data_IF_670169992254
#
_entry.id   IF_670169992254
#
_cell.length_a   1.000
_cell.length_b   1.000
_cell.length_c   1.000
_cell.angle_alpha   90.00
_cell.angle_beta   90.00
_cell.angle_gamma   90.00
#
_symmetry.space_group_name_H-M   'P 1'
#
loop_
_entity.id
_entity.type
_entity.pdbx_description
1 polymer ?
#
# COMPACT_ATOMS: atom_id res chain seq x y z
N UNK A 1 20.39 6.14 10.38
CA UNK A 1 19.38 5.04 10.19
C UNK A 1 17.95 5.98 10.21
N UNK A 2 17.61 6.47 9.55
CA UNK A 2 16.18 7.07 9.66
C UNK A 2 15.33 6.30 9.25
N UNK A 3 14.63 5.94 10.13
CA UNK A 3 12.91 4.61 10.01
C UNK A 3 11.99 5.77 9.53
N UNK A 4 11.89 5.42 7.96
CA UNK A 4 10.58 6.22 7.59
C UNK A 4 9.16 5.55 7.68
N UNK A 5 8.79 5.58 8.79
CA UNK A 5 7.68 4.68 8.87
C UNK A 5 6.74 5.35 8.33
N UNK A 6 5.79 4.57 7.59
CA UNK A 6 4.35 4.85 6.59
C UNK A 6 3.29 4.39 7.89
N UNK A 7 2.07 5.24 7.24
CA UNK A 7 1.29 5.22 8.87
C UNK A 7 -0.26 4.53 8.21
N UNK A 8 -0.69 3.73 8.71
CA UNK A 8 -1.19 3.03 8.27
C UNK A 8 -3.32 2.83 8.71
N UNK A 9 -3.84 3.52 7.56
CA UNK A 9 -5.66 3.57 8.61
C UNK A 9 -6.80 2.89 7.70
N UNK A 10 -7.06 1.80 8.59
CA UNK A 10 -8.20 1.49 8.36
C UNK A 10 -9.91 1.89 7.34
N UNK A 11 -9.97 1.53 6.24
CA UNK A 11 -11.49 1.68 6.09
C UNK A 11 -12.83 1.74 7.29
N UNK A 12 -13.61 2.78 6.40
CA UNK A 12 -14.81 3.06 7.79
C UNK A 12 -15.69 1.63 7.74
N UNK A 13 -15.74 0.48 7.35
CA UNK A 13 -15.85 -0.86 7.91
C UNK A 13 -14.59 -1.88 8.06
N UNK A 14 -14.51 -1.80 8.83
CA UNK A 14 -13.27 -2.83 9.22
C UNK A 14 -13.94 -3.87 9.24
N UNK A 15 -13.42 -5.09 8.28
CA UNK A 15 -13.46 -6.70 8.51
C UNK A 15 -12.42 -6.67 9.31
N UNK A 16 -13.02 -7.99 10.52
CA UNK A 16 -12.08 -8.45 11.61
C UNK A 16 -10.96 -8.65 11.12
N UNK A 17 -10.60 -9.64 10.14
CA UNK A 17 -9.74 -9.80 9.33
C UNK A 17 -8.34 -8.69 9.05
N UNK A 18 -9.32 -7.81 8.78
CA UNK A 18 -8.09 -6.84 8.56
C UNK A 18 -7.47 -6.81 9.93
N UNK A 19 -8.35 -6.29 10.74
CA UNK A 19 -7.05 -5.49 11.76
C UNK A 19 -6.62 -6.82 12.55
N UNK A 20 -6.75 -8.26 12.26
CA UNK A 20 -6.20 -9.10 12.30
C UNK A 20 -4.82 -9.38 11.83
N UNK A 21 -5.08 -8.65 10.83
CA UNK A 21 -3.53 -8.96 9.68
C UNK A 21 -2.98 -7.36 10.07
N UNK A 22 -3.25 -5.90 10.40
CA UNK A 22 -2.37 -5.16 10.82
C UNK A 22 -1.39 -5.32 12.32
N UNK A 23 -1.89 -6.48 13.25
CA UNK A 23 -1.11 -6.71 13.92
C UNK A 23 -0.24 -7.70 13.82
N UNK A 24 0.12 -8.05 12.59
CA UNK A 24 0.80 -8.64 11.38
C UNK A 24 1.88 -8.14 10.85
N UNK A 25 1.65 -6.83 10.56
CA UNK A 25 2.47 -6.02 9.81
C UNK A 25 3.85 -5.63 10.25
N UNK A 26 5.27 -5.29 9.40
CA UNK A 26 5.86 -5.19 9.92
C UNK A 26 6.03 -3.57 10.15
N UNK A 27 6.38 -3.23 11.55
CA UNK A 27 6.81 -2.01 11.53
C UNK A 27 7.42 -0.61 10.38
N UNK A 28 8.50 -1.40 9.11
CA UNK A 28 8.68 -1.32 7.57
C UNK A 28 8.53 -1.82 7.18
N UNK A 29 7.15 -1.49 6.24
CA UNK A 29 7.46 -2.11 5.12
C UNK A 29 8.63 -1.94 3.96
N UNK A 30 8.74 -3.20 3.25
CA UNK A 30 9.72 -3.28 2.10
C UNK A 30 9.11 -3.85 0.98
N UNK A 31 9.33 -2.78 0.12
CA UNK A 31 8.46 -2.66 -0.97
C UNK A 31 9.73 -2.82 -2.36
N UNK A 32 9.13 -3.53 -3.69
CA UNK A 32 9.48 -3.58 -4.39
C UNK A 32 8.55 -1.83 -5.82
N UNK A 33 9.18 -1.35 -6.75
CA UNK A 33 8.60 -0.83 -7.26
C UNK A 33 8.77 -1.36 -8.81
N UNK A 34 7.08 -1.84 -9.44
CA UNK A 34 6.83 -2.44 -10.28
C UNK A 34 6.16 -2.00 -11.51
N UNK A 35 5.95 -1.44 -13.02
CA UNK A 35 5.19 -1.69 -13.73
C UNK A 35 3.99 -1.98 -13.43
N UNK A 36 2.69 -1.08 -13.63
CA UNK A 36 1.64 -1.17 -13.12
C UNK A 36 0.86 -1.58 -14.28
N UNK A 37 1.28 -1.81 -15.18
CA UNK A 37 0.68 -2.75 -16.13
C UNK A 37 -0.46 -3.58 -15.80
N UNK A 38 -0.49 -4.73 -16.54
CA UNK A 38 -1.70 -5.90 -16.11
C UNK A 38 -1.35 -6.22 -14.43
N UNK A 39 -0.74 -5.40 -13.56
CA UNK A 39 -1.11 -6.11 -12.22
C UNK A 39 -2.25 -6.61 -11.53
N UNK A 40 -3.06 -5.11 -11.88
CA UNK A 40 -4.34 -5.05 -11.50
C UNK A 40 -4.79 -5.84 -12.17
N UNK A 41 -4.98 -6.40 -13.80
CA UNK A 41 -5.82 -7.64 -14.20
C UNK A 41 -5.61 -9.14 -13.78
N UNK A 42 -4.08 -9.06 -13.60
CA UNK A 42 -3.44 -10.26 -12.37
C UNK A 42 -4.03 -10.65 -11.76
N UNK A 43 -4.00 -10.32 -10.77
CA UNK A 43 -4.59 -9.99 -9.43
C UNK A 43 -5.38 -9.87 -9.19
N UNK A 44 -6.61 -9.26 -9.89
CA UNK A 44 -7.88 -9.26 -9.14
C UNK A 44 -8.55 -10.43 -10.66
N UNK A 45 -7.80 -10.59 -11.04
CA UNK A 45 -8.59 -11.55 -12.82
C UNK A 45 -9.88 -10.87 -12.86
N UNK A 46 -9.52 -9.69 -13.78
CA UNK A 46 -10.61 -8.91 -14.12
C UNK A 46 -12.13 -8.39 -13.47
N UNK A 47 -12.24 -8.47 -12.25
CA UNK A 47 -13.39 -8.26 -11.02
C UNK A 47 -12.90 -6.70 -11.15
N UNK A 48 -14.07 -6.14 -11.16
CA UNK A 48 -14.07 -4.73 -10.89
C UNK A 48 -13.99 -4.48 -9.40
N UNK A 49 -12.61 -4.08 -8.91
CA UNK A 49 -12.75 -4.20 -7.60
C UNK A 49 -13.07 -2.49 -6.91
N UNK A 50 -14.13 -3.04 -6.07
CA UNK A 50 -14.41 -1.98 -5.32
C UNK A 50 -14.32 -1.15 -4.37
N UNK A 51 -14.37 -0.08 -3.96
CA UNK A 51 -14.06 0.42 -2.72
C UNK A 51 -14.13 -0.41 -1.20
N UNK A 52 -14.32 -1.58 -1.29
CA UNK A 52 -14.52 -2.37 -0.22
C UNK A 52 -13.78 -3.57 -0.65
N UNK A 53 -13.23 -3.42 -1.43
CA UNK A 53 -11.33 -4.34 -1.69
C UNK A 53 -10.10 -3.63 -1.45
N UNK A 54 -10.69 -2.39 -0.78
CA UNK A 54 -9.79 -1.52 -0.19
C UNK A 54 -10.12 -2.13 1.01
N UNK A 55 -8.47 -2.52 1.58
CA UNK A 55 -8.56 -3.15 2.90
C UNK A 55 -7.73 -1.75 4.06
N UNK A 56 -7.08 -1.05 3.14
CA UNK A 56 -6.04 -0.22 3.94
C UNK A 56 -5.55 1.28 3.06
N UNK A 57 -5.41 2.42 4.16
CA UNK A 57 -5.06 3.15 3.57
C UNK A 57 -3.41 3.79 4.10
N UNK A 58 -2.26 4.11 3.13
CA UNK A 58 -1.34 4.46 3.60
C UNK A 58 -0.82 6.55 3.62
N UNK A 59 -0.74 6.94 5.03
CA UNK A 59 -0.46 8.20 5.03
C UNK A 59 0.77 8.65 5.73
N UNK A 60 1.37 10.18 5.25
CA UNK A 60 2.79 9.99 5.80
C UNK A 60 1.79 10.88 6.86
N UNK A 61 3.06 10.49 7.87
CA UNK A 61 2.77 11.01 9.66
C UNK A 61 3.16 12.23 10.03
N UNK A 62 3.39 12.96 8.70
CA UNK A 62 4.09 14.71 9.27
C UNK A 62 4.62 15.07 7.87
N UNK A 63 5.08 16.49 8.36
CA UNK A 63 4.73 17.49 7.30
C UNK A 63 6.15 17.31 6.45
N UNK A 64 7.70 16.74 6.99
CA UNK A 64 8.95 16.32 6.09
C UNK A 64 8.58 15.46 5.56
N UNK A 65 7.66 14.45 5.96
CA UNK A 65 7.44 12.72 5.65
C UNK A 65 6.50 13.11 4.34
N UNK A 66 5.62 14.19 4.40
CA UNK A 66 5.07 14.56 3.51
C UNK A 66 5.60 14.71 2.16
N UNK A 67 6.77 15.40 2.17
CA UNK A 67 7.38 15.83 0.86
C UNK A 67 8.01 14.54 0.06
N UNK A 68 8.37 13.67 1.13
CA UNK A 68 9.41 12.03 0.64
C UNK A 68 8.06 11.58 0.03
N UNK A 69 7.02 11.56 0.70
CA UNK A 69 5.88 10.33 0.26
C UNK A 69 5.24 11.10 -0.91
N UNK A 70 5.11 12.20 -1.47
CA UNK A 70 4.57 12.79 -2.33
C UNK A 70 5.07 12.62 -3.83
N UNK A 71 6.92 12.96 -3.42
CA UNK A 71 7.73 12.71 -4.34
C UNK A 71 7.65 11.08 -4.62
N UNK A 72 7.76 9.91 -4.14
CA UNK A 72 7.22 8.45 -4.17
C UNK A 72 5.71 8.67 -4.83
N UNK A 73 5.08 9.57 -4.76
CA UNK A 73 3.50 8.98 -5.39
C UNK A 73 3.51 9.85 -6.95
N UNK A 74 4.39 11.08 -6.85
CA UNK A 74 4.25 11.57 -8.16
C UNK A 74 5.68 10.68 -8.97
N UNK A 75 6.71 10.31 -8.59
CA UNK A 75 7.25 9.60 -9.22
C UNK A 75 6.53 8.24 -9.92
N UNK A 76 5.98 7.25 -8.78
CA UNK A 76 5.18 6.29 -9.62
C UNK A 76 4.19 6.57 -10.11
N UNK A 77 3.25 7.64 -10.05
CA UNK A 77 2.50 8.43 -11.00
C UNK A 77 3.39 8.78 -12.54
N UNK A 78 4.03 9.31 -12.59
CA UNK A 78 5.33 9.50 -13.68
C UNK A 78 5.22 8.80 -14.96
N UNK A 79 6.00 7.45 -14.00
CA UNK A 79 6.48 6.14 -15.05
C UNK A 79 4.67 4.67 -14.86
N UNK A 80 3.94 5.16 -14.88
CA UNK A 80 3.26 4.47 -14.55
C UNK A 80 3.94 3.06 -13.48
N UNK A 81 3.84 3.06 -12.47
CA UNK A 81 4.54 2.20 -11.19
C UNK A 81 3.37 1.62 -9.83
N UNK A 82 3.88 0.90 -9.79
CA UNK A 82 2.94 0.55 -8.30
C UNK A 82 4.14 -0.14 -7.45
N UNK A 83 3.65 0.21 -6.37
CA UNK A 83 4.15 -0.46 -4.88
C UNK A 83 3.84 -1.84 -4.45
N UNK A 84 4.80 -3.34 -4.83
CA UNK A 84 4.38 -4.82 -4.28
C UNK A 84 5.53 -5.21 -2.97
N UNK A 85 4.44 -5.59 -2.29
CA UNK A 85 4.76 -6.18 -1.04
C UNK A 85 4.62 -7.85 -0.62
N UNK A 86 5.07 -8.30 -0.64
CA UNK A 86 4.84 -9.87 -0.16
C UNK A 86 4.32 -9.92 1.53
N UNK A 87 3.61 -10.13 2.10
CA UNK A 87 3.29 -10.71 3.12
C UNK A 87 3.05 -12.09 4.17
N UNK A 88 4.28 -12.64 4.81
CA UNK A 88 4.02 -14.05 4.62
C UNK A 88 3.57 -15.35 4.00
N UNK A 89 3.94 -15.22 2.15
CA UNK A 89 3.30 -15.68 1.27
C UNK A 89 1.99 -15.40 1.15
N UNK A 90 1.59 -14.47 1.51
CA UNK A 90 -0.35 -13.64 0.81
C UNK A 90 0.42 -12.57 0.39
N UNK A 91 0.26 -12.19 -0.80
CA UNK A 91 0.10 -10.96 -2.01
C UNK A 91 -1.11 -10.31 -1.70
#
# INVERSE_FOLDING_TARGET
MLNNGIHTHPPSRVRRKVYEFLGLLPHILKFELVPCGDIWASLFNNHCSGKEDIWLYFFASGRERSDIYTALVKFMRSKDLVTRTLINDVE
#
